data_IF_535031923694
#
_entry.id   IF_535031923694
#
_cell.length_a   1.000
_cell.length_b   1.000
_cell.length_c   1.000
_cell.angle_alpha   90.00
_cell.angle_beta   90.00
_cell.angle_gamma   90.00
#
_symmetry.space_group_name_H-M   'P 1'
#
loop_
_entity.id
_entity.type
_entity.pdbx_description
1 polymer ?
#
# COMPACT_ATOMS: atom_id res chain seq x y z
N UNK A 1 19.04 -9.56 -21.90
CA UNK A 1 17.54 -9.42 -22.62
C UNK A 1 16.83 -9.50 -21.30
N UNK A 2 16.25 -8.14 -20.59
CA UNK A 2 15.60 -7.81 -19.50
C UNK A 2 13.84 -8.52 -19.47
N UNK A 3 13.53 -10.05 -18.73
CA UNK A 3 12.64 -10.40 -18.46
C UNK A 3 11.83 -9.39 -18.79
N UNK A 4 10.75 -8.99 -18.57
CA UNK A 4 9.65 -8.36 -18.58
C UNK A 4 8.72 -9.49 -17.28
N UNK A 5 8.43 -8.78 -16.64
CA UNK A 5 8.22 -9.62 -15.24
C UNK A 5 6.62 -9.63 -15.91
N UNK A 6 6.19 -10.43 -16.28
CA UNK A 6 4.51 -11.06 -16.74
C UNK A 6 4.42 -10.56 -15.63
N UNK A 7 2.48 -9.95 -15.71
CA UNK A 7 2.11 -9.97 -14.34
C UNK A 7 1.23 -11.13 -13.95
N UNK A 8 0.97 -11.62 -12.61
CA UNK A 8 0.18 -12.44 -12.15
C UNK A 8 -0.99 -12.19 -12.38
N UNK A 9 -1.75 -12.74 -13.50
CA UNK A 9 -3.36 -12.81 -13.53
C UNK A 9 -4.48 -12.59 -12.13
N UNK A 10 -3.49 -12.67 -10.59
CA UNK A 10 -4.56 -12.38 -9.89
C UNK A 10 -4.11 -11.31 -9.26
N UNK A 11 -3.04 -10.41 -9.61
CA UNK A 11 -3.13 -9.27 -8.46
C UNK A 11 -3.57 -8.15 -9.96
N UNK A 12 -3.62 -8.41 -10.91
CA UNK A 12 -4.03 -7.24 -12.00
C UNK A 12 -5.76 -7.65 -11.73
N UNK A 13 -6.23 -9.17 -11.32
CA UNK A 13 -7.52 -8.87 -10.65
C UNK A 13 -8.09 -7.90 -9.95
N UNK A 14 -7.42 -8.47 -8.68
CA UNK A 14 -7.52 -7.04 -7.42
C UNK A 14 -7.60 -5.63 -7.74
N UNK A 15 -6.39 -5.35 -8.82
CA UNK A 15 -6.32 -4.02 -9.48
C UNK A 15 -7.62 -3.79 -10.06
N UNK A 16 -8.09 -4.44 -11.08
CA UNK A 16 -9.08 -4.14 -11.82
C UNK A 16 -10.25 -3.92 -10.69
N UNK A 17 -10.38 -4.97 -9.58
CA UNK A 17 -11.54 -4.75 -8.70
C UNK A 17 -11.31 -3.73 -7.89
N UNK A 18 -10.44 -3.39 -7.06
CA UNK A 18 -9.95 -1.83 -6.68
C UNK A 18 -10.32 -0.48 -7.67
N UNK A 19 -10.31 -0.57 -9.08
CA UNK A 19 -10.59 0.32 -9.79
C UNK A 19 -11.95 0.82 -9.91
N UNK A 20 -13.11 -0.63 -10.45
CA UNK A 20 -14.06 -0.77 -10.14
C UNK A 20 -14.81 -0.22 -8.69
N UNK A 21 -14.64 -0.48 -7.48
CA UNK A 21 -14.81 0.02 -6.45
C UNK A 21 -14.82 1.05 -5.76
N UNK A 22 -13.34 2.13 -6.80
CA UNK A 22 -13.31 3.57 -6.48
C UNK A 22 -14.48 4.22 -7.40
N UNK A 23 -14.77 3.53 -8.82
CA UNK A 23 -15.54 4.40 -9.29
C UNK A 23 -17.39 4.16 -8.84
N UNK A 24 -17.37 2.97 -8.33
CA UNK A 24 -18.69 2.50 -7.92
C UNK A 24 -19.25 3.33 -6.66
N UNK A 25 -17.76 4.18 -5.73
CA UNK A 25 -17.69 4.90 -4.30
C UNK A 25 -18.97 5.77 -4.33
N UNK A 26 -20.10 6.21 -3.53
CA UNK A 26 -20.70 6.96 -3.91
C UNK A 26 -20.35 8.42 -3.12
N UNK A 27 -19.53 8.32 -1.64
CA UNK A 27 -18.86 8.91 -1.01
C UNK A 27 -17.49 9.75 -1.43
N UNK A 28 -17.47 9.59 -2.84
CA UNK A 28 -16.00 10.00 -3.27
C UNK A 28 -16.79 11.05 -4.50
N UNK A 29 -16.79 12.11 -4.69
CA UNK A 29 -16.96 12.99 -5.97
C UNK A 29 -16.06 12.52 -7.06
N UNK A 30 -16.94 12.57 -8.26
CA UNK A 30 -16.45 12.06 -9.72
C UNK A 30 -15.36 13.11 -9.96
N UNK A 31 -14.88 14.29 -9.08
CA UNK A 31 -13.32 14.77 -9.69
C UNK A 31 -12.33 14.32 -9.08
N UNK A 32 -12.50 14.05 -7.20
CA UNK A 32 -11.93 13.04 -7.11
C UNK A 32 -11.29 11.66 -7.51
N UNK A 33 -12.79 11.08 -7.89
CA UNK A 33 -12.13 9.84 -8.71
C UNK A 33 -11.13 9.59 -10.22
N UNK A 34 -11.81 11.18 -10.61
CA UNK A 34 -10.54 11.49 -11.94
C UNK A 34 -9.37 11.99 -11.46
N UNK A 35 -8.93 12.75 -10.38
CA UNK A 35 -7.79 12.82 -10.15
C UNK A 35 -7.05 11.39 -9.29
N UNK A 36 -7.10 10.45 -8.46
CA UNK A 36 -7.08 9.03 -8.15
C UNK A 36 -6.48 8.53 -9.40
N UNK A 37 -7.79 7.78 -10.60
CA UNK A 37 -6.82 7.45 -11.59
C UNK A 37 -5.90 7.62 -11.96
N UNK A 38 -6.26 9.26 -12.77
CA UNK A 38 -5.15 10.09 -13.43
C UNK A 38 -3.72 10.27 -12.74
N UNK A 39 -3.52 10.38 -11.39
CA UNK A 39 -2.61 9.83 -10.54
C UNK A 39 -2.17 8.45 -10.93
N UNK A 40 -2.68 7.26 -10.84
CA UNK A 40 -2.51 5.89 -11.11
C UNK A 40 -2.11 5.71 -12.71
N UNK A 41 -2.75 6.19 -13.36
CA UNK A 41 -1.84 6.51 -15.34
C UNK A 41 -1.07 6.88 -15.20
N UNK A 42 -0.98 8.18 -14.93
CA UNK A 42 -0.11 9.15 -15.23
C UNK A 42 1.69 8.75 -14.20
N UNK A 43 1.58 8.58 -12.79
CA UNK A 43 2.66 8.43 -11.98
C UNK A 43 3.27 7.30 -11.97
N UNK A 44 2.02 6.36 -11.84
CA UNK A 44 2.22 4.94 -11.57
C UNK A 44 2.47 3.99 -12.93
N UNK A 45 2.13 4.44 -13.58
CA UNK A 45 2.13 3.62 -14.72
C UNK A 45 3.52 4.36 -16.01
N UNK A 46 3.33 5.43 -16.11
CA UNK A 46 4.26 5.76 -17.27
C UNK A 46 5.42 6.53 -16.63
N UNK A 47 5.53 7.11 -15.40
CA UNK A 47 6.60 7.78 -15.18
C UNK A 47 7.67 6.43 -14.63
N UNK A 48 9.20 7.03 -14.61
CA UNK A 48 10.29 5.98 -14.18
C UNK A 48 11.08 5.02 -14.81
N UNK A 49 10.15 4.76 -15.82
CA UNK A 49 11.19 3.94 -16.80
C UNK A 49 10.58 1.99 -16.61
N UNK A 50 9.73 1.73 -15.38
CA UNK A 50 9.34 0.75 -15.36
C UNK A 50 7.87 1.15 -14.19
N UNK A 51 6.43 0.64 -14.85
CA UNK A 51 5.42 0.40 -14.09
C UNK A 51 5.38 0.07 -12.54
N UNK A 52 5.10 0.81 -11.80
CA UNK A 52 4.81 0.29 -10.37
C UNK A 52 3.74 -1.15 -10.16
N UNK A 53 3.73 -2.48 -9.70
CA UNK A 53 3.47 -3.46 -9.49
C UNK A 53 1.96 -3.26 -9.37
N UNK A 54 0.88 -3.79 -10.28
CA UNK A 54 -0.71 -3.77 -9.54
C UNK A 54 -0.92 -3.92 -7.91
N UNK A 55 -0.06 -4.41 -7.39
CA UNK A 55 -0.32 -4.86 -5.66
C UNK A 55 0.28 -3.19 -5.22
N UNK A 56 0.82 -2.44 -6.00
CA UNK A 56 1.32 -0.95 -5.21
C UNK A 56 0.26 0.20 -5.68
N UNK A 57 0.09 -0.43 -7.10
CA UNK A 57 -1.18 0.65 -7.32
C UNK A 57 -2.61 0.87 -6.45
N UNK A 58 -3.00 -0.87 -6.20
CA UNK A 58 -4.21 -1.16 -5.47
C UNK A 58 -3.84 -0.26 -4.58
N UNK A 59 -2.92 -0.51 -3.62
CA UNK A 59 -2.65 -0.05 -2.64
C UNK A 59 -2.81 2.11 -2.19
N UNK A 60 -2.46 2.07 -3.15
CA UNK A 60 -2.29 3.81 -3.51
C UNK A 60 -4.04 3.98 -3.82
N UNK A 61 -4.41 3.39 -4.57
CA UNK A 61 -6.37 3.60 -4.48
C UNK A 61 -6.60 3.45 -3.13
N UNK A 62 -6.78 2.39 -2.82
CA UNK A 62 -7.15 1.98 -1.18
C UNK A 62 -7.02 3.20 -0.01
N UNK A 63 -5.95 3.48 -0.28
CA UNK A 63 -5.51 5.04 0.92
C UNK A 63 -6.13 6.28 0.51
N UNK A 64 -6.00 6.12 -1.14
CA UNK A 64 -6.38 7.78 -1.51
C UNK A 64 -7.95 7.92 -1.50
N UNK A 65 -8.41 6.30 -1.68
CA UNK A 65 -9.73 6.49 -1.43
C UNK A 65 -9.83 6.66 -0.11
N UNK A 66 -10.01 6.15 0.81
CA UNK A 66 -9.92 6.51 2.31
C UNK A 66 -9.70 7.69 2.48
N UNK A 67 -8.72 8.41 2.64
CA UNK A 67 -8.56 9.85 2.30
C UNK A 67 -9.26 11.04 1.76
N UNK A 68 -10.29 10.30 0.29
CA UNK A 68 -11.07 11.29 0.22
C UNK A 68 -12.14 11.04 0.72
N UNK A 69 -12.81 9.99 1.25
CA UNK A 69 -14.02 9.47 2.17
C UNK A 69 -13.86 10.13 3.23
N UNK A 70 -12.70 10.19 4.22
CA UNK A 70 -12.92 10.75 5.81
C UNK A 70 -12.25 12.17 5.99
N UNK A 71 -11.49 12.83 4.96
CA UNK A 71 -11.23 14.06 4.62
C UNK A 71 -12.58 15.19 4.51
N UNK A 72 -13.48 14.60 4.15
CA UNK A 72 -15.00 15.45 3.46
C UNK A 72 -14.29 16.59 2.11
N UNK A 73 -13.20 16.36 1.63
CA UNK A 73 -12.47 16.94 0.47
C UNK A 73 -13.13 17.16 -0.65
N UNK A 74 -13.85 17.78 -1.56
CA UNK A 74 -14.71 17.44 -2.42
C UNK A 74 -13.80 17.83 -3.64
N UNK A 75 -12.59 18.18 -3.76
CA UNK A 75 -12.21 18.68 -4.88
C UNK A 75 -10.85 18.72 -4.45
N UNK A 76 -9.35 17.57 -4.51
CA UNK A 76 -8.46 17.62 -4.32
C UNK A 76 -7.62 19.28 -4.52
N UNK A 77 -7.75 19.67 -5.52
CA UNK A 77 -6.92 20.94 -5.82
C UNK A 77 -7.30 21.88 -4.84
N UNK A 78 -8.52 22.00 -4.57
CA UNK A 78 -8.78 23.32 -3.67
C UNK A 78 -8.88 23.06 -2.53
N UNK A 79 -8.20 21.76 -1.91
CA UNK A 79 -8.23 21.34 -0.57
C UNK A 79 -7.01 22.09 0.07
N UNK A 80 -7.42 22.62 1.38
CA UNK A 80 -6.87 23.71 2.41
C UNK A 80 -5.66 23.13 2.68
N UNK A 81 -4.64 23.39 3.68
CA UNK A 81 -3.59 22.60 4.87
C UNK A 81 -4.12 21.81 5.86
N UNK A 82 -5.56 22.96 6.26
CA UNK A 82 -6.46 22.71 7.20
C UNK A 82 -6.95 21.24 7.08
N UNK A 83 -7.76 21.01 5.99
CA UNK A 83 -8.36 19.53 5.70
C UNK A 83 -7.54 18.63 5.61
N UNK A 84 -6.61 19.00 5.48
CA UNK A 84 -5.73 17.51 5.48
C UNK A 84 -5.03 17.44 6.78
N UNK A 85 -4.67 18.52 7.58
CA UNK A 85 -4.20 18.33 9.09
C UNK A 85 -5.56 17.74 10.18
N UNK A 86 -7.00 17.78 9.52
CA UNK A 86 -7.61 17.48 10.14
C UNK A 86 -7.89 16.25 9.91
N UNK A 87 -7.80 15.24 8.51
CA UNK A 87 -7.36 14.01 8.25
C UNK A 87 -6.28 13.38 9.11
N UNK A 88 -5.52 13.84 9.18
CA UNK A 88 -4.53 13.53 9.84
C UNK A 88 -4.25 13.27 11.04
N UNK A 89 -5.08 14.61 11.92
CA UNK A 89 -5.01 14.56 13.42
C UNK A 89 -6.74 12.79 13.64
N UNK A 90 -7.74 13.09 12.90
CA UNK A 90 -8.28 12.17 12.98
C UNK A 90 -7.91 10.72 12.68
N UNK A 91 -6.77 10.23 11.89
CA UNK A 91 -6.63 8.87 11.32
C UNK A 91 -5.65 8.83 12.56
N UNK A 92 -4.70 9.86 13.62
CA UNK A 92 -3.82 9.32 14.30
C UNK A 92 -4.58 9.16 15.54
N UNK A 93 -5.74 9.55 15.80
CA UNK A 93 -6.73 9.67 16.98
C UNK A 93 -7.26 8.48 16.81
N UNK A 94 -7.48 7.27 15.93
CA UNK A 94 -8.00 6.55 15.57
C UNK A 94 -9.50 6.43 15.32
N UNK A 95 -10.11 7.68 15.01
CA UNK A 95 -11.33 8.35 14.81
C UNK A 95 -11.71 7.17 13.69
N UNK A 96 -10.79 7.52 12.86
CA UNK A 96 -10.79 6.55 11.10
C UNK A 96 -10.44 4.90 11.69
N UNK A 97 -11.24 4.08 11.76
CA UNK A 97 -11.61 2.68 12.05
C UNK A 97 -11.53 2.15 10.52
N UNK A 98 -11.16 0.61 10.73
CA UNK A 98 -11.19 -0.48 9.81
C UNK A 98 -12.04 -1.53 10.25
N UNK A 99 -12.70 -2.25 9.60
CA UNK A 99 -13.13 -3.15 10.16
C UNK A 99 -12.89 -4.56 10.28
N UNK A 100 -12.09 -5.23 11.39
CA UNK A 100 -11.68 -6.48 11.22
C UNK A 100 -11.90 -7.43 11.98
N UNK A 101 -12.98 -8.76 11.74
CA UNK A 101 -13.29 -9.77 12.65
C UNK A 101 -14.75 -8.84 13.09
N UNK A 102 -15.30 -8.20 12.37
CA UNK A 102 -16.63 -7.70 12.73
C UNK A 102 -16.59 -6.45 13.83
N UNK A 103 -15.25 -6.48 14.28
CA UNK A 103 -15.09 -5.24 14.84
C UNK A 103 -14.52 -3.94 14.22
N UNK A 104 -15.29 -2.28 14.93
CA UNK A 104 -14.23 -1.72 14.31
C UNK A 104 -12.91 -1.26 15.31
N UNK A 105 -12.05 -1.20 14.35
CA UNK A 105 -10.53 -0.95 15.28
C UNK A 105 -9.88 0.03 14.08
N UNK A 106 -9.27 0.68 15.17
CA UNK A 106 -7.78 1.92 14.34
C UNK A 106 -7.09 1.40 13.41
N UNK A 107 -6.39 1.94 12.43
CA UNK A 107 -5.78 1.45 11.78
C UNK A 107 -4.27 1.29 12.26
N UNK A 108 -3.41 0.18 12.05
CA UNK A 108 -2.06 0.10 12.35
C UNK A 108 -0.36 1.26 12.33
N UNK A 109 0.16 2.17 12.99
CA UNK A 109 1.05 2.91 12.64
C UNK A 109 1.82 2.43 11.05
N UNK A 110 1.71 1.44 11.16
CA UNK A 110 1.78 0.82 9.52
C UNK A 110 1.32 1.48 8.68
N UNK A 111 0.08 1.25 8.64
CA UNK A 111 -1.21 1.94 7.30
C UNK A 111 -1.30 3.26 7.90
N UNK A 112 -0.99 4.18 9.11
CA UNK A 112 -1.25 5.23 9.20
C UNK A 112 0.12 6.06 8.01
N UNK A 113 1.23 5.47 8.16
CA UNK A 113 2.40 5.42 7.56
C UNK A 113 1.96 5.73 5.85
N UNK A 114 2.06 4.65 5.47
CA UNK A 114 1.53 4.15 4.18
C UNK A 114 0.63 5.17 3.55
N UNK A 115 -0.38 5.36 4.11
CA UNK A 115 -1.63 5.96 3.98
C UNK A 115 -0.84 7.76 3.95
N UNK A 116 -0.36 8.30 4.97
CA UNK A 116 0.82 9.46 4.37
C UNK A 116 1.43 9.75 3.64
N UNK A 117 2.08 8.75 3.37
CA UNK A 117 3.12 8.39 2.30
C UNK A 117 2.39 8.64 1.31
N UNK A 118 1.10 7.77 0.83
CA UNK A 118 0.57 7.48 -0.40
C UNK A 118 0.13 9.69 -0.64
N UNK A 119 -0.69 9.67 0.53
CA UNK A 119 -1.01 11.42 0.48
C UNK A 119 -0.12 12.16 -0.36
N UNK A 120 1.01 12.20 0.19
CA UNK A 120 2.38 13.11 -0.12
C UNK A 120 2.87 12.91 -1.34
N UNK A 121 3.05 11.45 -1.76
CA UNK A 121 3.36 11.24 -3.34
C UNK A 121 2.24 11.97 -4.02
N UNK A 122 0.98 11.94 -3.84
CA UNK A 122 -0.57 11.44 -4.85
C UNK A 122 -0.21 13.41 -4.87
N UNK A 123 -0.57 14.29 -3.72
CA UNK A 123 -0.15 15.81 -3.95
C UNK A 123 1.17 16.58 -4.57
N UNK A 124 2.52 15.67 -4.50
CA UNK A 124 2.93 15.92 -5.60
C UNK A 124 3.17 15.64 -6.91
N UNK A 125 2.41 14.87 -7.19
CA UNK A 125 2.12 14.54 -8.14
C UNK A 125 0.80 15.95 -8.95
N UNK A 126 -0.24 15.65 -8.32
CA UNK A 126 -1.22 16.62 -8.26
C UNK A 126 -1.43 18.40 -8.55
N UNK A 127 -0.32 18.79 -7.79
CA UNK A 127 0.43 20.27 -7.74
C UNK A 127 1.38 20.43 -8.11
N UNK A 128 2.50 19.29 -7.66
CA UNK A 128 3.92 19.34 -7.78
C UNK A 128 4.26 19.80 -9.28
N UNK A 129 5.54 19.59 -9.55
CA UNK A 129 6.62 19.81 -10.84
C UNK A 129 7.12 18.16 -10.75
N UNK A 130 6.36 17.81 -9.50
CA UNK A 130 7.18 15.94 -9.90
C UNK A 130 8.00 15.97 -9.16
N UNK A 131 8.93 16.86 -8.89
CA UNK A 131 10.35 16.90 -8.16
C UNK A 131 9.94 17.28 -6.52
N UNK A 132 9.56 18.62 -5.94
CA UNK A 132 9.27 19.05 -5.25
C UNK A 132 7.67 18.81 -4.16
N UNK A 133 7.46 18.80 -3.33
CA UNK A 133 7.08 18.68 -2.20
C UNK A 133 5.67 20.04 -2.33
N UNK A 134 4.07 20.32 -2.29
CA UNK A 134 3.51 21.22 -2.25
C UNK A 134 3.63 21.31 -0.47
N UNK A 135 3.58 23.07 0.27
CA UNK A 135 4.21 23.10 1.02
C UNK A 135 2.36 22.68 1.77
N UNK A 136 1.49 22.35 1.43
CA UNK A 136 0.17 21.72 2.24
C UNK A 136 0.20 20.74 2.29
N UNK A 137 1.41 19.77 2.09
CA UNK A 137 1.96 18.35 2.58
C UNK A 137 3.19 17.90 2.71
N UNK A 138 4.01 19.00 2.47
CA UNK A 138 5.62 18.60 2.47
C UNK A 138 6.03 18.53 4.32
N UNK A 139 5.19 18.95 5.59
CA UNK A 139 4.96 18.81 6.78
C UNK A 139 4.67 17.38 7.31
N UNK A 140 4.28 16.38 6.51
CA UNK A 140 4.03 15.13 6.56
C UNK A 140 4.82 14.26 6.37
N UNK A 141 4.98 13.29 8.07
CA UNK A 141 6.45 12.55 8.28
C UNK A 141 5.81 11.20 8.50
N UNK A 142 6.16 10.42 7.57
CA UNK A 142 6.17 8.99 7.52
C UNK A 142 6.54 8.14 9.25
N UNK A 143 5.22 8.09 9.98
CA UNK A 143 4.85 6.66 10.91
C UNK A 143 5.81 5.93 10.45
N UNK A 144 6.80 5.03 11.32
CA UNK A 144 7.26 4.05 11.03
C UNK A 144 7.58 3.37 11.85
N UNK A 145 7.26 1.78 12.86
CA UNK A 145 7.15 1.16 13.33
C UNK A 145 8.43 0.46 12.84
N UNK A 146 9.47 0.30 14.09
CA UNK A 146 10.75 -0.49 13.72
C UNK A 146 9.81 -1.93 14.18
N UNK A 147 10.20 -2.82 13.44
CA UNK A 147 9.93 -4.23 14.05
C UNK A 147 11.19 -4.94 14.26
N UNK A 148 11.65 -5.05 15.90
CA UNK A 148 12.62 -6.32 15.95
C UNK A 148 11.99 -7.53 15.62
N UNK A 149 12.34 -8.46 14.33
CA UNK A 149 11.30 -9.51 14.46
C UNK A 149 12.30 -10.28 15.49
N UNK A 150 12.19 -11.46 16.39
CA UNK A 150 12.88 -12.42 17.20
C UNK A 150 13.12 -13.77 15.76
N UNK A 151 14.58 -13.52 15.19
CA UNK A 151 14.96 -14.82 14.80
C UNK A 151 15.03 -16.05 15.18
N UNK A 152 14.58 -16.71 14.65
CA UNK A 152 14.40 -18.05 15.21
C UNK A 152 15.78 -18.80 15.18
N UNK A 153 16.07 -19.90 16.31
CA UNK A 153 17.28 -19.74 17.03
C UNK A 153 17.43 -21.20 16.21
N UNK A 154 18.65 -22.17 16.27
CA UNK A 154 18.48 -23.25 14.98
C UNK A 154 17.82 -24.76 16.03
N UNK A 155 17.51 -24.88 17.11
CA UNK A 155 16.75 -25.69 17.73
C UNK A 155 15.22 -25.03 17.27
N UNK A 156 14.96 -24.14 17.30
CA UNK A 156 13.66 -23.87 16.28
C UNK A 156 13.40 -24.46 15.21
N UNK A 157 14.41 -24.09 14.27
CA UNK A 157 14.39 -24.20 12.80
C UNK A 157 14.39 -25.63 12.71
N UNK A 158 15.21 -26.58 13.71
CA UNK A 158 15.24 -28.13 13.46
C UNK A 158 13.65 -28.55 13.80
N UNK A 159 13.15 -28.14 14.73
CA UNK A 159 11.58 -28.90 15.14
C UNK A 159 10.81 -28.00 14.03
N UNK A 160 11.12 -26.83 13.64
CA UNK A 160 10.35 -26.43 12.48
C UNK A 160 10.54 -27.99 11.10
N UNK A 161 11.73 -27.98 11.05
CA UNK A 161 12.11 -28.78 9.78
C UNK A 161 11.10 -30.41 10.15
N UNK A 162 11.48 -30.59 11.56
CA UNK A 162 10.89 -31.75 11.77
C UNK A 162 9.02 -32.27 11.50
N UNK A 163 8.77 -31.19 12.38
CA UNK A 163 7.48 -31.18 12.59
C UNK A 163 6.88 -31.27 11.23
N UNK A 164 7.08 -30.82 9.61
CA UNK A 164 6.46 -31.09 8.31
C UNK A 164 6.27 -32.04 7.95
N UNK A 165 5.29 -33.11 7.87
CA UNK A 165 4.88 -34.00 7.48
C UNK A 165 4.75 -34.26 5.84
N UNK A 166 5.26 -32.86 4.65
CA UNK A 166 5.63 -33.52 3.21
C UNK A 166 7.00 -33.24 2.99
N UNK A 167 7.59 -33.59 2.25
CA UNK A 167 8.60 -33.61 1.51
C UNK A 167 8.50 -32.19 1.04
N UNK A 168 7.56 -31.83 0.41
CA UNK A 168 6.95 -30.37 -0.35
C UNK A 168 7.44 -29.30 1.10
N UNK A 169 6.93 -29.40 1.91
CA UNK A 169 7.08 -27.91 2.74
C UNK A 169 8.34 -28.07 3.36
N UNK A 170 8.98 -29.41 3.53
CA UNK A 170 10.42 -29.54 3.86
C UNK A 170 11.52 -28.96 3.53
N UNK A 171 11.30 -29.13 2.11
CA UNK A 171 11.78 -28.11 0.67
C UNK A 171 11.81 -26.58 1.15
N UNK A 172 10.41 -26.41 0.86
CA UNK A 172 10.20 -25.32 0.84
C UNK A 172 11.01 -24.51 2.49
N UNK A 173 10.89 -24.70 3.48
CA UNK A 173 11.47 -24.61 4.79
C UNK A 173 13.56 -23.84 4.17
N UNK A 174 13.84 -25.46 3.90
CA UNK A 174 14.91 -25.26 3.44
C UNK A 174 15.65 -24.31 2.25
N UNK A 175 14.74 -24.13 1.20
CA UNK A 175 14.97 -22.87 0.30
C UNK A 175 14.80 -21.38 0.58
N UNK A 176 13.42 -21.65 1.58
CA UNK A 176 12.90 -19.96 2.07
C UNK A 176 14.19 -19.58 3.38
N UNK A 177 14.03 -20.26 4.16
CA UNK A 177 14.78 -19.78 5.47
C UNK A 177 16.47 -20.25 5.95
N UNK A 178 16.75 -21.45 4.65
CA UNK A 178 18.07 -21.75 5.84
C UNK A 178 18.70 -22.09 5.04
N UNK A 179 18.86 -22.82 3.51
CA UNK A 179 20.00 -22.64 2.91
C UNK A 179 20.13 -21.29 1.86
N UNK A 180 19.42 -20.92 0.77
CA UNK A 180 18.85 -20.40 -0.12
C UNK A 180 18.37 -19.14 -0.04
N UNK A 181 18.08 -18.57 1.23
CA UNK A 181 17.32 -17.23 1.90
C UNK A 181 15.96 -16.70 0.52
N UNK A 182 15.93 -17.14 0.03
CA UNK A 182 14.87 -16.79 -1.47
C UNK A 182 13.48 -16.60 -0.20
N UNK A 183 13.10 -15.33 -0.58
CA UNK A 183 11.31 -14.87 -0.70
C UNK A 183 10.81 -15.75 -1.43
N UNK A 184 9.47 -16.00 -0.65
CA UNK A 184 8.27 -17.24 -0.85
C UNK A 184 8.10 -16.72 -2.37
N UNK A 185 8.34 -15.47 -3.09
CA UNK A 185 7.76 -15.30 -4.21
C UNK A 185 8.51 -16.34 -5.46
N UNK A 186 9.83 -15.52 -4.91
CA UNK A 186 10.92 -16.21 -5.76
C UNK A 186 10.91 -17.78 -6.27
N UNK A 187 10.62 -18.47 -4.93
CA UNK A 187 11.41 -19.71 -4.93
C UNK A 187 9.96 -20.28 -5.65
N UNK A 188 8.74 -19.86 -5.62
CA UNK A 188 7.77 -20.31 -6.57
C UNK A 188 8.09 -19.99 -7.92
N UNK A 189 9.14 -19.10 -8.18
CA UNK A 189 9.01 -19.05 -9.70
C UNK A 189 10.49 -19.70 -9.86
N UNK A 190 11.69 -20.15 -9.51
CA UNK A 190 12.00 -21.35 -9.58
C UNK A 190 11.43 -22.29 -10.69
#
# INVERSE_FOLDING_TARGET
MEEIRKSKPHEQKYFNQAVINLSKNKNITSINKTYILGFIRQHCEISDGTPLSFSRRSRYIHHLTKFSEFSGIKDFKKAKREDIENFVIKLNNGEITQRRHRVNMPYSIKTIGDTLGAIKTFYKYLEGDGYTFPKKVAWIKKKTKFLDPQSLTESQVEKLKAGLGTIRNRFMVLVLGCDLGLRPNEAMNL
#
